data_IF_396705214416
#
_entry.id   IF_396705214416
#
_cell.length_a   1.000
_cell.length_b   1.000
_cell.length_c   1.000
_cell.angle_alpha   90.00
_cell.angle_beta   90.00
_cell.angle_gamma   90.00
#
_symmetry.space_group_name_H-M   'P 1'
#
loop_
_entity.id
_entity.type
_entity.pdbx_description
1 polymer ?
#
# COMPACT_ATOMS: atom_id res chain seq x y z
N UNK A 1 -2.47 91.44 7.55
CA UNK A 1 -3.22 90.50 6.75
C UNK A 1 -2.26 89.43 6.41
N UNK A 2 -2.49 88.08 5.73
CA UNK A 2 -1.83 87.33 5.40
C UNK A 2 -1.05 86.25 6.63
N UNK A 3 -1.92 85.72 7.06
CA UNK A 3 -2.04 83.81 6.94
C UNK A 3 -0.74 82.83 7.05
N UNK A 4 -0.70 82.11 7.73
CA UNK A 4 -0.25 80.62 7.66
C UNK A 4 0.35 80.04 8.89
N UNK A 5 0.30 78.69 9.46
CA UNK A 5 -0.93 77.80 8.40
C UNK A 5 -0.42 76.41 10.17
N UNK A 6 -1.21 76.00 10.88
CA UNK A 6 -1.37 75.20 11.68
C UNK A 6 -1.95 73.65 11.43
N UNK A 7 -0.91 72.80 10.25
CA UNK A 7 -1.41 71.69 10.10
C UNK A 7 -1.92 70.66 11.15
N UNK A 8 -2.50 70.33 11.26
CA UNK A 8 -3.25 69.26 12.44
C UNK A 8 -3.47 67.92 11.17
N UNK A 9 -2.28 67.19 11.66
CA UNK A 9 -2.30 65.93 11.24
C UNK A 9 -3.04 65.01 12.08
N UNK A 10 -4.40 65.15 10.86
CA UNK A 10 -5.51 64.03 11.67
C UNK A 10 -4.53 62.57 10.93
N UNK A 11 -4.58 61.41 11.86
CA UNK A 11 -3.94 60.02 11.48
C UNK A 11 -4.96 59.44 11.26
N UNK A 12 -6.04 59.20 9.79
CA UNK A 12 -7.07 58.24 10.12
C UNK A 12 -6.43 56.96 10.43
N UNK A 13 -6.32 56.17 11.43
CA UNK A 13 -6.43 54.38 11.18
C UNK A 13 -7.42 54.21 10.62
N UNK A 14 -7.63 53.84 9.55
CA UNK A 14 -8.53 53.07 8.63
C UNK A 14 -8.11 51.80 9.34
N UNK A 15 -8.78 50.67 10.44
CA UNK A 15 -8.90 49.55 10.75
C UNK A 15 -9.30 48.43 9.65
N UNK A 16 -9.10 48.38 8.57
CA UNK A 16 -9.44 47.31 7.69
C UNK A 16 -9.76 46.04 8.66
N UNK A 17 -11.18 45.93 9.24
CA UNK A 17 -11.50 44.64 9.66
C UNK A 17 -11.74 44.02 8.40
N UNK A 18 -10.78 42.98 8.34
CA UNK A 18 -10.73 41.61 7.11
C UNK A 18 -11.81 40.73 8.17
N UNK A 19 -12.82 40.64 7.76
CA UNK A 19 -13.47 39.50 8.25
C UNK A 19 -13.26 38.10 7.29
N UNK A 20 -12.47 37.76 7.65
CA UNK A 20 -11.83 36.10 7.28
C UNK A 20 -13.33 35.33 7.73
N UNK A 21 -14.11 35.28 6.63
CA UNK A 21 -15.36 34.36 6.89
C UNK A 21 -14.07 32.53 6.59
N UNK A 22 -13.87 32.08 7.96
CA UNK A 22 -13.20 30.99 7.94
C UNK A 22 -14.62 30.37 7.50
N UNK A 23 -14.99 29.83 6.20
CA UNK A 23 -15.96 28.69 5.78
C UNK A 23 -15.53 27.20 6.41
N UNK A 24 -15.87 27.25 7.69
CA UNK A 24 -15.91 25.52 8.11
C UNK A 24 -16.09 24.46 7.11
N UNK A 25 -15.47 24.20 6.07
CA UNK A 25 -15.47 22.97 5.57
C UNK A 25 -15.83 21.81 7.08
N UNK A 26 -17.33 21.61 6.59
CA UNK A 26 -17.26 20.46 7.04
C UNK A 26 -16.59 19.17 6.43
N UNK A 27 -15.91 18.24 7.29
CA UNK A 27 -15.26 17.16 6.57
C UNK A 27 -17.03 16.34 6.50
N UNK A 28 -16.96 15.73 5.73
CA UNK A 28 -17.78 14.84 5.30
C UNK A 28 -17.25 13.63 5.62
N UNK A 29 -17.61 13.24 6.43
CA UNK A 29 -16.86 11.40 6.95
C UNK A 29 -17.31 10.65 6.00
N UNK A 30 -16.35 10.13 5.10
CA UNK A 30 -16.32 9.39 3.72
C UNK A 30 -16.28 8.10 4.72
N UNK A 31 -17.35 7.82 4.28
CA UNK A 31 -17.60 6.07 4.78
C UNK A 31 -16.97 4.92 4.19
N UNK A 32 -16.85 3.64 4.70
CA UNK A 32 -15.53 2.72 3.68
C UNK A 32 -16.63 1.97 2.84
N UNK A 33 -16.24 1.66 1.97
CA UNK A 33 -17.39 1.15 1.03
C UNK A 33 -17.36 -0.43 1.01
N UNK A 34 -19.00 0.04 1.60
CA UNK A 34 -19.70 -2.28 1.63
C UNK A 34 -19.12 -2.73 0.62
N UNK A 35 -19.04 -2.48 -0.61
CA UNK A 35 -18.85 -3.64 -1.62
C UNK A 35 -16.99 -3.61 -1.28
N UNK A 36 -15.92 -3.32 -1.10
CA UNK A 36 -15.06 -3.63 -0.65
C UNK A 36 -14.73 -4.33 0.24
N UNK A 37 -15.44 -4.13 1.41
CA UNK A 37 -15.42 -4.94 2.69
C UNK A 37 -15.78 -6.20 2.01
N UNK A 38 -16.95 -6.53 2.25
CA UNK A 38 -17.53 -7.53 1.35
C UNK A 38 -16.87 -8.58 0.56
N UNK A 39 -15.74 -7.66 -0.36
CA UNK A 39 -14.58 -8.15 -1.30
C UNK A 39 -13.97 -8.71 -0.46
N UNK A 40 -13.08 -8.03 0.34
CA UNK A 40 -11.86 -8.63 1.52
C UNK A 40 -11.84 -9.26 2.24
N UNK A 41 -13.44 -9.41 3.06
CA UNK A 41 -13.44 -10.24 3.65
C UNK A 41 -13.95 -11.67 2.94
N UNK A 42 -14.37 -11.43 1.89
CA UNK A 42 -14.54 -13.15 0.91
C UNK A 42 -13.36 -13.83 0.14
N UNK A 43 -12.31 -12.44 -0.17
CA UNK A 43 -10.59 -13.18 -0.44
C UNK A 43 -9.83 -13.68 0.85
N UNK A 44 -10.44 -13.27 2.13
CA UNK A 44 -10.03 -13.83 3.22
C UNK A 44 -10.46 -15.15 3.51
N UNK A 45 -11.58 -15.47 3.73
CA UNK A 45 -12.30 -16.60 3.90
C UNK A 45 -11.60 -17.81 2.91
N UNK A 46 -12.21 -17.72 1.23
CA UNK A 46 -11.80 -18.53 0.83
C UNK A 46 -10.10 -18.68 0.98
N UNK A 47 -9.24 -17.92 1.20
CA UNK A 47 -7.45 -18.56 1.61
C UNK A 47 -7.98 -19.12 2.60
N UNK A 48 -8.93 -18.80 3.96
CA UNK A 48 -9.19 -19.55 5.01
C UNK A 48 -9.30 -21.02 4.21
N UNK A 49 -10.01 -20.93 3.42
CA UNK A 49 -10.57 -22.79 3.07
C UNK A 49 -9.52 -23.08 2.19
N UNK A 50 -9.31 -23.07 1.42
CA UNK A 50 -8.26 -23.45 0.22
C UNK A 50 -6.95 -23.72 0.55
N UNK A 51 -6.11 -23.10 1.95
CA UNK A 51 -5.22 -23.49 2.93
C UNK A 51 -6.14 -24.84 3.73
N UNK A 52 -6.88 -24.95 3.72
CA UNK A 52 -7.40 -26.26 4.81
C UNK A 52 -7.94 -27.66 3.36
N UNK A 53 -8.08 -27.51 2.72
CA UNK A 53 -8.66 -28.31 1.42
C UNK A 53 -7.73 -28.38 0.36
N UNK A 54 -7.44 -27.47 -0.49
CA UNK A 54 -6.94 -27.59 -1.58
C UNK A 54 -7.05 -28.28 -2.51
N UNK A 55 -9.01 -27.40 -2.07
CA UNK A 55 -9.74 -27.65 -3.91
C UNK A 55 -10.49 -26.67 -4.47
N UNK A 56 -9.45 -25.36 -3.65
CA UNK A 56 -10.37 -23.91 -4.43
C UNK A 56 -9.58 -22.81 -5.55
N UNK A 57 -10.03 -23.25 -6.70
CA UNK A 57 -9.60 -22.15 -7.80
C UNK A 57 -9.89 -21.06 -7.49
N UNK A 58 -8.57 -20.49 -6.88
CA UNK A 58 -8.89 -18.77 -6.10
C UNK A 58 -8.34 -17.84 -7.48
N UNK A 59 -7.87 -18.21 -8.56
CA UNK A 59 -7.80 -17.40 -9.41
C UNK A 59 -9.37 -17.24 -10.20
N UNK A 60 -10.34 -17.79 -10.05
CA UNK A 60 -11.66 -17.69 -10.69
C UNK A 60 -12.72 -16.45 -9.38
N UNK A 61 -12.02 -16.70 -8.18
CA UNK A 61 -12.36 -15.39 -7.33
C UNK A 61 -11.45 -14.32 -7.66
N UNK A 62 -10.22 -14.47 -7.59
CA UNK A 62 -9.47 -13.01 -8.07
C UNK A 62 -9.80 -12.35 -8.91
N UNK A 63 -9.73 -12.79 -10.19
CA UNK A 63 -10.01 -12.18 -11.26
C UNK A 63 -11.43 -11.28 -11.23
N UNK A 64 -11.91 -11.75 -10.55
CA UNK A 64 -13.64 -11.29 -10.28
C UNK A 64 -13.31 -9.94 -9.14
N UNK A 65 -13.22 -10.46 -8.50
CA UNK A 65 -12.86 -9.00 -7.54
C UNK A 65 -11.83 -8.29 -7.81
N UNK A 66 -10.57 -8.52 -8.53
CA UNK A 66 -9.64 -7.65 -9.32
C UNK A 66 -10.10 -6.76 -10.18
N UNK A 67 -11.18 -7.11 -11.41
CA UNK A 67 -12.11 -6.52 -12.60
C UNK A 67 -12.46 -5.31 -11.44
N UNK A 68 -13.36 -5.95 -10.28
CA UNK A 68 -14.64 -4.88 -10.23
C UNK A 68 -13.41 -3.77 -8.92
N UNK A 69 -12.30 -4.34 -8.25
CA UNK A 69 -11.62 -3.31 -7.87
C UNK A 69 -10.83 -1.82 -8.94
N UNK A 70 -10.93 -2.59 -10.28
CA UNK A 70 -10.81 -1.25 -11.26
C UNK A 70 -11.89 -0.57 -11.39
N UNK A 71 -12.90 -0.97 -11.50
CA UNK A 71 -14.46 0.03 -11.90
C UNK A 71 -14.42 0.79 -10.70
N UNK A 72 -14.34 0.16 -9.38
CA UNK A 72 -14.32 1.34 -8.13
C UNK A 72 -13.66 2.49 -8.17
N UNK A 73 -12.55 2.07 -8.35
CA UNK A 73 -10.92 2.91 -8.80
C UNK A 73 -11.54 4.30 -9.85
N UNK A 74 -12.12 3.69 -10.73
CA UNK A 74 -12.83 4.51 -11.66
C UNK A 74 -13.90 5.31 -11.79
N UNK A 75 -14.66 4.52 -10.77
CA UNK A 75 -15.64 5.32 -10.37
C UNK A 75 -15.35 6.71 -8.98
N UNK A 76 -13.91 7.13 -8.44
CA UNK A 76 -13.64 6.80 -7.57
C UNK A 76 -14.59 6.60 -5.93
N UNK A 77 -14.56 5.14 -6.35
CA UNK A 77 -15.01 4.71 -5.05
C UNK A 77 -13.97 4.00 -4.04
N UNK A 78 -12.78 4.45 -4.16
CA UNK A 78 -12.02 3.76 -2.80
C UNK A 78 -10.80 4.46 -2.45
N UNK A 79 -11.82 4.95 -1.59
CA UNK A 79 -11.35 6.80 -0.71
C UNK A 79 -10.61 6.38 0.44
N UNK A 80 -11.59 5.72 1.19
CA UNK A 80 -11.03 5.72 2.47
C UNK A 80 -9.39 5.07 2.61
N UNK A 81 -9.14 5.48 4.05
CA UNK A 81 -7.68 4.65 3.86
C UNK A 81 -8.01 2.68 4.05
N UNK A 82 -9.02 2.01 4.59
CA UNK A 82 -8.97 0.96 4.70
C UNK A 82 -9.55 0.39 3.24
N UNK A 83 -10.55 1.44 2.50
CA UNK A 83 -10.92 1.04 0.85
C UNK A 83 -9.54 0.64 0.50
N UNK A 84 -8.33 1.64 0.07
CA UNK A 84 -7.34 1.39 -0.29
C UNK A 84 -6.29 0.40 0.34
N UNK A 85 -6.24 -0.22 1.44
CA UNK A 85 -5.62 -1.25 1.64
C UNK A 85 -6.43 -2.49 1.86
N UNK A 86 -7.84 -2.79 1.31
CA UNK A 86 -8.38 -3.85 0.69
C UNK A 86 -8.12 -4.29 -0.24
N UNK A 87 -8.64 -2.86 -1.46
CA UNK A 87 -8.59 -2.58 -2.57
C UNK A 87 -6.82 -3.67 -2.64
N UNK A 88 -5.52 -3.29 -2.06
CA UNK A 88 -4.33 -3.62 -2.79
C UNK A 88 -4.35 -5.27 -2.10
N UNK A 89 -4.78 -5.19 -1.15
CA UNK A 89 -4.75 -6.72 -0.80
C UNK A 89 -5.54 -7.89 -1.68
N UNK A 90 -6.44 -7.40 -2.84
CA UNK A 90 -7.50 -8.23 -3.68
C UNK A 90 -6.31 -7.93 -4.45
N UNK A 91 -5.45 -6.84 -5.23
CA UNK A 91 -4.28 -6.64 -6.25
C UNK A 91 -3.49 -7.36 -6.08
N UNK A 92 -3.04 -7.84 -4.83
CA UNK A 92 -1.85 -8.62 -4.54
C UNK A 92 -2.10 -10.16 -5.02
N UNK A 93 -2.97 -10.35 -5.59
CA UNK A 93 -3.20 -11.80 -5.35
C UNK A 93 -3.78 -11.96 -6.67
N UNK A 94 -2.79 -11.03 -8.22
CA UNK A 94 -2.29 -11.62 -9.11
C UNK A 94 -1.94 -12.66 -9.54
N UNK A 95 -2.88 -13.66 -10.41
CA UNK A 95 -2.46 -14.84 -11.13
C UNK A 95 -0.82 -14.72 -11.19
N UNK A 96 0.10 -15.58 -11.53
CA UNK A 96 0.93 -16.24 -12.28
C UNK A 96 0.60 -17.23 -13.56
N UNK A 97 1.52 -17.38 -14.25
CA UNK A 97 1.73 -17.97 -15.41
C UNK A 97 2.70 -18.49 -15.65
N UNK A 98 3.33 -19.71 -16.37
CA UNK A 98 4.49 -19.75 -16.98
C UNK A 98 4.93 -19.63 -18.35
N UNK A 99 6.25 -19.06 -18.28
CA UNK A 99 6.68 -18.03 -19.27
C UNK A 99 8.10 -19.01 -19.59
N UNK A 100 8.57 -19.24 -20.62
CA UNK A 100 9.78 -19.98 -21.01
C UNK A 100 10.17 -20.75 -20.13
N UNK A 101 9.45 -21.68 -19.13
CA UNK A 101 10.00 -22.26 -17.83
C UNK A 101 10.08 -21.31 -16.72
N UNK A 102 9.53 -20.18 -16.23
CA UNK A 102 9.71 -19.58 -15.32
C UNK A 102 8.50 -18.61 -14.95
N UNK A 103 8.14 -18.92 -13.72
CA UNK A 103 6.93 -18.70 -13.29
C UNK A 103 7.24 -16.72 -12.93
N UNK A 104 6.07 -16.44 -14.21
CA UNK A 104 5.83 -15.07 -14.00
C UNK A 104 4.26 -14.38 -14.02
N UNK A 105 4.45 -13.42 -13.27
CA UNK A 105 3.24 -12.55 -13.12
C UNK A 105 2.35 -12.30 -14.18
N UNK A 106 0.97 -12.46 -14.59
CA UNK A 106 -0.03 -12.01 -15.29
C UNK A 106 -0.36 -10.62 -15.55
N UNK A 107 0.54 -10.03 -14.59
CA UNK A 107 -0.07 -8.27 -14.77
C UNK A 107 1.11 -7.89 -13.09
N UNK A 108 2.10 -7.86 -13.60
CA UNK A 108 2.91 -6.50 -12.22
C UNK A 108 2.57 -4.97 -12.21
N UNK A 109 2.38 -4.84 -12.80
CA UNK A 109 1.22 -3.37 -12.78
C UNK A 109 -0.08 -3.64 -11.60
N UNK A 110 -0.21 -4.78 -11.37
CA UNK A 110 -1.32 -4.83 -10.36
C UNK A 110 -0.32 -4.86 -9.36
N UNK A 111 0.43 -5.50 -8.72
CA UNK A 111 1.63 -5.25 -7.91
C UNK A 111 2.20 -4.06 -7.26
N UNK A 112 2.28 -3.33 -8.32
CA UNK A 112 2.70 -1.31 -8.13
C UNK A 112 1.75 -0.82 -7.47
N UNK A 113 0.05 -1.05 -8.18
CA UNK A 113 -1.03 -0.64 -7.78
C UNK A 113 -1.54 -0.89 -6.82
N UNK A 114 -1.07 -2.36 -6.03
CA UNK A 114 -1.50 -2.07 -4.74
C UNK A 114 -0.38 -1.64 -3.99
N UNK A 115 0.58 -1.71 -4.23
CA UNK A 115 1.97 -0.51 -3.46
C UNK A 115 1.58 0.38 -2.95
N UNK A 116 1.15 1.38 -3.97
CA UNK A 116 0.80 2.22 -4.05
C UNK A 116 -0.06 2.69 -3.13
N UNK A 117 -1.07 1.84 -3.36
CA UNK A 117 -2.93 1.99 -2.86
C UNK A 117 -2.25 1.82 -1.51
N UNK A 118 -1.67 0.51 -0.69
CA UNK A 118 -1.28 0.53 0.77
C UNK A 118 -0.34 1.39 1.18
N UNK A 119 0.64 1.96 0.75
CA UNK A 119 1.34 3.17 0.94
C UNK A 119 0.85 4.58 1.05
N UNK A 120 -0.32 4.82 0.05
CA UNK A 120 -1.50 6.05 0.32
C UNK A 120 -2.20 5.78 1.64
N UNK A 121 -2.89 4.60 2.27
CA UNK A 121 -3.52 4.40 3.12
C UNK A 121 -2.39 4.70 4.24
N UNK A 122 -1.21 3.57 4.32
CA UNK A 122 -0.06 3.88 5.48
C UNK A 122 -0.03 5.44 5.72
N UNK A 123 0.13 6.16 4.59
CA UNK A 123 0.45 7.70 4.77
C UNK A 123 -0.88 8.15 5.74
N UNK A 124 -2.19 7.97 4.92
CA UNK A 124 -2.99 9.16 5.56
C UNK A 124 -3.36 8.66 6.58
N UNK A 125 -3.25 7.22 7.58
CA UNK A 125 -3.71 6.79 8.77
C UNK A 125 -2.44 7.86 9.97
N UNK A 126 -1.10 7.94 9.14
CA UNK A 126 0.27 8.29 9.99
C UNK A 126 -0.27 9.60 10.50
N UNK A 127 -0.96 10.15 8.87
CA UNK A 127 -1.09 11.73 8.79
C UNK A 127 -2.63 12.10 10.01
N UNK A 128 -3.14 10.76 10.13
CA UNK A 128 -4.29 11.43 11.27
C UNK A 128 -3.87 10.22 12.49
N UNK A 129 -2.70 10.23 12.94
CA UNK A 129 -2.28 9.57 14.04
C UNK A 129 -2.85 8.68 14.20
N UNK A 130 -3.36 7.77 13.05
CA UNK A 130 -4.49 6.48 13.54
C UNK A 130 -3.24 5.21 13.83
N UNK A 131 -2.29 4.84 14.87
CA UNK A 131 -1.28 4.03 14.92
C UNK A 131 -2.28 3.05 15.07
N UNK A 132 -3.36 2.54 15.65
CA UNK A 132 -3.91 1.26 16.47
C UNK A 132 -4.52 0.73 14.77
N UNK A 133 -5.04 1.62 13.94
CA UNK A 133 -5.58 0.93 12.75
C UNK A 133 -4.24 0.03 12.07
N UNK A 134 -3.20 1.02 12.08
CA UNK A 134 -2.14 0.57 11.12
C UNK A 134 -1.46 -0.66 11.51
N UNK A 135 -1.36 -0.59 13.00
CA UNK A 135 -1.14 -1.91 13.42
C UNK A 135 -1.72 -3.26 13.27
N UNK A 136 -3.37 -2.91 13.81
CA UNK A 136 -3.98 -3.41 13.28
C UNK A 136 -4.46 -4.21 12.01
N UNK A 137 -4.16 -3.87 11.29
CA UNK A 137 -4.12 -4.26 9.56
C UNK A 137 -2.89 -4.69 9.34
N UNK A 138 -2.07 -4.70 9.86
CA UNK A 138 -0.60 -5.09 9.33
C UNK A 138 -0.09 -3.98 8.14
N UNK A 139 -0.59 -2.56 7.78
CA UNK A 139 -0.66 -2.02 6.77
C UNK A 139 0.84 -1.14 6.71
N UNK A 140 1.96 -1.59 7.55
CA UNK A 140 3.29 -1.87 6.86
C UNK A 140 3.97 -2.76 6.62
N UNK A 141 3.61 -3.91 7.02
CA UNK A 141 4.32 -5.40 5.96
C UNK A 141 3.46 -5.39 4.79
N UNK A 142 2.09 -5.04 4.60
CA UNK A 142 1.48 -5.00 3.54
C UNK A 142 1.99 -3.99 2.45
N UNK A 143 2.44 -3.03 2.54
CA UNK A 143 3.42 -1.98 1.72
C UNK A 143 4.66 -2.65 1.24
N UNK A 144 5.40 -3.28 2.41
CA UNK A 144 6.86 -4.22 2.07
C UNK A 144 6.57 -5.32 0.87
N UNK A 145 5.33 -6.32 1.06
CA UNK A 145 4.80 -7.45 0.59
C UNK A 145 4.33 -6.96 -0.81
N UNK A 146 4.14 -6.06 -1.17
CA UNK A 146 3.36 -5.74 -2.76
C UNK A 146 4.44 -4.97 -3.54
N UNK A 147 5.25 -4.69 -2.71
CA UNK A 147 6.41 -4.02 -3.23
C UNK A 147 7.66 -4.92 -3.35
N UNK A 148 7.82 -5.72 -2.45
CA UNK A 148 8.61 -7.16 -2.94
C UNK A 148 8.21 -8.18 -4.20
N UNK A 149 7.19 -7.68 -4.03
CA UNK A 149 6.20 -8.48 -5.43
C UNK A 149 6.47 -8.26 -6.49
N UNK A 150 6.59 -6.92 -6.73
CA UNK A 150 6.68 -5.93 -7.88
C UNK A 150 8.05 -6.43 -8.44
N UNK A 151 8.60 -6.05 -7.70
CA UNK A 151 10.32 -6.04 -7.65
C UNK A 151 10.25 -7.58 -8.41
N UNK A 152 10.02 -8.69 -7.79
CA UNK A 152 10.36 -9.87 -7.51
C UNK A 152 9.85 -9.90 -9.36
N UNK A 153 9.12 -9.83 -9.66
CA UNK A 153 8.19 -10.39 -11.22
C UNK A 153 8.42 -9.44 -11.89
N UNK A 154 9.13 -7.85 -11.77
CA UNK A 154 9.91 -7.15 -13.11
C UNK A 154 11.50 -7.27 -13.11
N UNK A 155 12.13 -7.62 -11.86
CA UNK A 155 13.41 -7.34 -11.83
C UNK A 155 14.10 -8.61 -11.15
N UNK A 156 13.60 -9.34 -10.83
CA UNK A 156 14.07 -10.83 -10.23
C UNK A 156 14.62 -10.46 -8.61
N UNK A 157 14.13 -9.53 -8.11
CA UNK A 157 14.84 -9.06 -6.73
C UNK A 157 13.83 -8.67 -5.68
N UNK A 158 13.72 -8.73 -4.62
CA UNK A 158 13.21 -8.11 -3.77
C UNK A 158 13.84 -7.09 -2.79
N UNK A 159 13.16 -5.89 -2.24
CA UNK A 159 13.77 -5.13 -1.38
C UNK A 159 14.00 -6.06 0.05
N UNK A 160 13.02 -5.96 0.51
CA UNK A 160 12.51 -6.04 2.49
C UNK A 160 12.96 -7.20 2.12
N UNK A 161 12.66 -8.79 1.46
CA UNK A 161 12.51 -10.30 2.14
C UNK A 161 11.42 -10.65 2.34
N UNK A 162 10.38 -10.52 1.86
CA UNK A 162 8.71 -10.81 1.98
C UNK A 162 8.28 -12.44 1.18
N UNK A 163 9.20 -12.21 0.50
CA UNK A 163 8.96 -13.09 -0.67
C UNK A 163 9.92 -14.52 -0.43
N UNK A 164 9.23 -15.45 -1.15
CA UNK A 164 9.25 -16.65 -1.20
C UNK A 164 9.61 -17.31 -2.19
N UNK A 165 10.67 -18.21 -3.47
CA UNK A 165 10.42 -18.74 -4.36
C UNK A 165 10.70 -20.40 -4.24
N UNK A 166 9.79 -21.26 -5.14
CA UNK A 166 10.20 -22.53 -5.39
C UNK A 166 11.59 -22.62 -5.77
N UNK A 167 12.33 -23.54 -5.59
CA UNK A 167 13.88 -24.04 -6.54
C UNK A 167 13.03 -25.33 -7.02
N UNK A 168 13.27 -25.69 -8.30
CA UNK A 168 12.67 -26.60 -8.98
C UNK A 168 13.47 -27.38 -9.35
N UNK A 169 15.22 -27.50 -8.38
CA UNK A 169 16.16 -28.50 -8.95
C UNK A 169 16.17 -28.84 -7.72
N UNK A 170 16.17 -28.33 -6.52
CA UNK A 170 16.07 -28.94 -5.12
C UNK A 170 14.82 -29.07 -4.53
N UNK A 171 13.86 -28.77 -4.75
CA UNK A 171 12.46 -28.39 -4.26
C UNK A 171 12.68 -28.31 -3.43
N UNK A 172 13.11 -27.21 -2.72
CA UNK A 172 13.01 -26.10 -1.51
C UNK A 172 12.03 -25.26 -1.71
N UNK A 173 11.54 -24.60 -0.61
CA UNK A 173 11.12 -23.00 -0.77
C UNK A 173 12.46 -21.74 0.14
N UNK A 174 12.75 -21.14 -0.78
CA UNK A 174 14.10 -20.21 -0.73
C UNK A 174 13.28 -19.06 -0.37
N UNK A 175 14.02 -18.14 0.15
CA UNK A 175 13.84 -16.55 0.23
C UNK A 175 14.06 -16.13 -1.13
N UNK A 176 13.36 -15.45 -1.80
CA UNK A 176 13.60 -14.52 -3.11
C UNK A 176 15.09 -14.15 -2.96
N UNK A 177 15.43 -13.60 -3.95
CA UNK A 177 16.71 -12.82 -4.05
C UNK A 177 16.59 -11.15 -3.47
N UNK A 178 17.07 -11.06 -2.38
CA UNK A 178 17.60 -9.85 -1.81
C UNK A 178 18.37 -8.72 -2.06
N UNK A 179 18.01 -7.72 -3.10
CA UNK A 179 19.15 -6.89 -3.38
C UNK A 179 19.22 -5.66 -2.08
N UNK A 180 20.40 -6.35 -1.31
CA UNK A 180 20.95 -6.01 0.23
C UNK A 180 21.55 -4.49 0.11
N UNK A 181 21.57 -3.98 -0.99
CA UNK A 181 21.97 -2.00 -1.48
C UNK A 181 20.39 -1.89 -1.44
N UNK A 182 19.31 -1.95 -1.18
CA UNK A 182 18.52 -0.99 -0.96
C UNK A 182 17.47 -0.77 0.06
N UNK A 183 17.80 -1.67 0.97
CA UNK A 183 17.17 -1.42 2.34
C UNK A 183 18.03 -1.87 3.52
N UNK A 184 18.04 -0.82 4.68
CA UNK A 184 18.50 -1.46 5.84
C UNK A 184 17.46 -2.07 6.88
N UNK A 185 18.42 -2.44 7.99
CA UNK A 185 17.67 -3.38 9.19
C UNK A 185 16.54 -2.29 9.33
N UNK A 186 16.92 -0.70 10.15
CA UNK A 186 16.14 -0.30 10.36
C UNK A 186 14.92 0.45 9.69
N UNK A 187 14.78 0.14 8.27
CA UNK A 187 13.80 0.12 7.48
C UNK A 187 12.86 -1.12 7.35
N UNK A 188 13.60 -2.48 7.10
CA UNK A 188 12.83 -3.28 7.73
C UNK A 188 11.43 -2.87 8.89
N UNK A 189 12.21 -2.84 9.59
CA UNK A 189 12.01 -3.20 11.03
C UNK A 189 10.35 -1.97 10.91
N UNK A 190 10.92 -0.77 10.39
CA UNK A 190 9.62 -0.05 9.75
C UNK A 190 8.75 -0.95 9.08
N UNK A 191 9.00 -1.18 8.07
CA UNK A 191 7.97 -2.04 7.46
C UNK A 191 7.23 -3.41 8.40
N UNK A 192 7.52 -3.80 9.34
CA UNK A 192 7.53 -5.25 10.24
C UNK A 192 7.87 -6.43 9.65
N UNK A 193 9.12 -6.49 8.99
CA UNK A 193 10.12 -7.23 8.29
C UNK A 193 11.20 -7.37 9.09
N UNK A 194 11.41 -8.71 9.53
CA UNK A 194 12.30 -9.01 9.79
C UNK A 194 14.08 -8.22 9.37
N UNK A 195 14.67 -8.26 10.35
CA UNK A 195 16.62 -7.50 9.73
C UNK A 195 16.95 -8.86 8.88
N UNK A 196 17.66 -8.39 7.97
CA UNK A 196 18.25 -9.05 7.13
C UNK A 196 19.31 -10.17 7.53
N UNK A 197 19.94 -9.99 8.39
CA UNK A 197 20.78 -11.00 9.63
C UNK A 197 20.15 -12.09 10.19
N UNK A 198 18.75 -11.86 10.64
CA UNK A 198 17.52 -13.10 11.15
C UNK A 198 16.71 -13.86 10.41
N UNK A 199 16.69 -12.96 8.73
CA UNK A 199 15.93 -13.40 7.65
C UNK A 199 16.90 -14.84 7.56
N UNK A 200 17.97 -14.39 6.97
CA UNK A 200 19.24 -15.39 6.54
C UNK A 200 19.56 -16.25 7.66
N UNK A 201 19.35 -16.15 8.62
CA UNK A 201 19.74 -17.46 9.97
C UNK A 201 18.51 -17.92 9.42
N UNK A 202 17.31 -17.89 9.15
CA UNK A 202 15.84 -18.59 9.32
C UNK A 202 15.88 -19.14 8.20
N UNK A 203 16.41 -18.67 6.67
CA UNK A 203 15.86 -18.95 5.78
C UNK A 203 17.21 -19.01 4.66
N UNK A 204 17.04 -20.03 3.46
CA UNK A 204 18.18 -20.36 2.33
C UNK A 204 17.74 -19.32 1.64
N UNK A 205 18.51 -18.46 1.46
CA UNK A 205 18.61 -17.28 0.03
C UNK A 205 18.42 -17.49 -1.06
N UNK A 206 17.75 -17.63 -2.17
CA UNK A 206 18.24 -17.90 -3.76
C UNK A 206 19.24 -16.86 -4.58
N UNK A 207 20.30 -17.34 -4.67
CA UNK A 207 21.50 -15.99 -5.55
C UNK A 207 20.84 -14.99 -6.23
N UNK A 208 21.41 -13.71 -6.00
CA UNK A 208 21.19 -13.26 -7.43
C UNK A 208 21.71 -13.90 -8.72
N UNK A 209 20.59 -13.99 -9.83
CA UNK A 209 20.93 -14.10 -11.02
C UNK A 209 22.42 -12.44 -11.44
N UNK A 210 23.24 -12.99 -12.14
CA UNK A 210 24.45 -12.68 -12.56
C UNK A 210 24.01 -11.51 -13.97
#
# INVERSE_FOLDING_TARGET
MNTLRCDKLILIIVIFYVVINLSSCSETDIKDNVEIIKMYQKDISIRELDAKTDTVNLEAYDKVHRERVFELLAENKVQTPLDKMRAALILQHTAAKICDGEVASMSPENFLLAYKLSSASLKQLLEKNDTATVRKENIRRMVALNYDRYLLYTLGYQKFGTQFVFDNQTNEMLLAPIDTSLCSDGQRIQHQVEPLHILLKKYKMKPLAK
#
